data_IF_261340481199
#
_entry.id   IF_261340481199
#
_cell.length_a   1.000
_cell.length_b   1.000
_cell.length_c   1.000
_cell.angle_alpha   90.00
_cell.angle_beta   90.00
_cell.angle_gamma   90.00
#
_symmetry.space_group_name_H-M   'P 1'
#
loop_
_entity.id
_entity.type
_entity.pdbx_description
1 polymer ?
#
# COMPACT_ATOMS: atom_id res chain seq x y z
N UNK A 1 -25.55 27.10 49.87
CA UNK A 1 -24.61 27.31 48.67
C UNK A 1 -23.83 25.99 47.95
N UNK A 2 -24.37 25.23 47.03
CA UNK A 2 -23.82 24.59 46.56
C UNK A 2 -23.61 24.43 44.94
N UNK A 3 -22.61 24.76 44.75
CA UNK A 3 -22.11 25.24 43.08
C UNK A 3 -22.44 24.14 42.24
N UNK A 4 -22.58 23.72 41.23
CA UNK A 4 -22.77 22.77 40.70
C UNK A 4 -21.74 22.83 39.18
N UNK A 5 -20.48 22.39 39.58
CA UNK A 5 -19.50 22.56 38.40
C UNK A 5 -19.67 21.54 37.08
N UNK A 6 -20.33 22.18 36.66
CA UNK A 6 -19.98 21.18 35.21
C UNK A 6 -18.86 21.19 34.45
N UNK A 7 -18.81 19.89 34.20
CA UNK A 7 -17.23 19.14 34.08
C UNK A 7 -17.57 19.44 32.39
N UNK A 8 -17.01 20.74 31.55
CA UNK A 8 -17.07 20.68 30.08
C UNK A 8 -16.27 19.54 29.79
N UNK A 9 -16.39 18.20 29.28
CA UNK A 9 -15.87 17.23 28.73
C UNK A 9 -15.64 18.09 27.19
N UNK A 10 -14.34 18.67 27.20
CA UNK A 10 -14.23 18.39 25.56
C UNK A 10 -13.92 17.49 24.86
N UNK A 11 -14.53 16.95 24.10
CA UNK A 11 -14.38 16.16 22.79
C UNK A 11 -13.27 16.97 22.20
N UNK A 12 -12.16 16.21 22.14
CA UNK A 12 -10.90 16.72 21.38
C UNK A 12 -11.54 15.30 20.46
N UNK A 13 -12.09 15.94 19.46
CA UNK A 13 -12.28 15.69 18.07
C UNK A 13 -10.50 14.94 17.46
N UNK A 14 -10.30 14.15 17.39
CA UNK A 14 -9.09 13.08 16.73
C UNK A 14 -9.61 13.43 14.81
N UNK A 15 -8.89 14.76 14.59
CA UNK A 15 -9.08 15.13 13.15
C UNK A 15 -8.50 13.80 12.68
N UNK A 16 -8.47 12.60 12.49
CA UNK A 16 -7.79 11.10 11.97
C UNK A 16 -7.43 12.25 10.27
N UNK A 17 -5.90 12.76 10.19
CA UNK A 17 -5.58 12.75 9.37
C UNK A 17 -6.28 11.94 7.86
N UNK A 18 -6.78 12.50 7.31
CA UNK A 18 -7.82 12.23 6.07
C UNK A 18 -7.40 11.00 5.93
N UNK A 19 -8.73 9.93 6.31
CA UNK A 19 -8.41 8.56 5.31
C UNK A 19 -7.93 8.44 4.25
N UNK A 20 -6.47 7.98 4.15
CA UNK A 20 -5.95 7.81 2.48
C UNK A 20 -6.82 6.99 2.01
N UNK A 21 -7.24 7.11 0.93
CA UNK A 21 -8.90 6.42 -0.01
C UNK A 21 -7.67 5.27 -0.05
N UNK A 22 -7.40 3.66 0.54
CA UNK A 22 -7.28 2.76 0.01
C UNK A 22 -7.05 2.88 -1.98
N UNK A 23 -6.34 3.43 -2.36
CA UNK A 23 -6.16 3.40 -4.10
C UNK A 23 -6.43 1.91 -4.25
N UNK A 24 -7.71 1.63 -4.85
CA UNK A 24 -8.25 0.10 -5.55
C UNK A 24 -7.63 -0.43 -6.69
N UNK A 25 -6.61 0.22 -7.03
CA UNK A 25 -5.87 0.33 -7.93
C UNK A 25 -4.81 -0.99 -8.33
N UNK A 26 -5.05 -2.20 -7.33
CA UNK A 26 -4.63 -3.25 -7.33
C UNK A 26 -4.83 -4.21 -8.62
N UNK A 27 -3.66 -4.89 -9.10
CA UNK A 27 -3.60 -5.63 -10.32
C UNK A 27 -3.74 -6.98 -10.32
N UNK A 28 -3.93 -7.97 -10.65
CA UNK A 28 -4.45 -9.48 -10.58
C UNK A 28 -3.02 -9.78 -11.34
N UNK A 29 -2.12 -10.89 -11.10
CA UNK A 29 -0.86 -11.13 -11.06
C UNK A 29 -0.58 -12.65 -11.04
N UNK A 30 -0.14 -13.23 -12.08
CA UNK A 30 0.24 -14.74 -12.03
C UNK A 30 1.19 -15.35 -11.07
N UNK A 31 0.74 -15.82 -10.25
CA UNK A 31 2.25 -16.30 -9.36
C UNK A 31 3.05 -17.23 -10.25
N UNK A 32 4.53 -17.21 -9.92
CA UNK A 32 5.58 -17.87 -10.79
C UNK A 32 5.52 -19.11 -10.55
N UNK A 33 5.67 -19.88 -11.47
CA UNK A 33 5.51 -21.60 -11.07
C UNK A 33 6.47 -21.79 -10.29
N UNK A 34 6.29 -22.47 -9.54
CA UNK A 34 7.08 -23.31 -8.08
C UNK A 34 7.20 -22.42 -7.35
N UNK A 35 6.65 -20.89 -6.90
CA UNK A 35 6.78 -20.63 -6.05
C UNK A 35 5.35 -20.74 -5.05
N UNK A 36 5.22 -20.30 -3.66
CA UNK A 36 4.35 -20.55 -3.41
C UNK A 36 3.60 -18.87 -2.77
N UNK A 37 2.69 -18.77 -2.58
CA UNK A 37 2.40 -17.27 -2.70
C UNK A 37 2.51 -16.53 -1.21
N UNK A 38 3.43 -17.10 -0.06
CA UNK A 38 4.35 -16.57 0.63
C UNK A 38 5.65 -16.31 0.40
N UNK A 39 6.55 -17.35 -0.80
CA UNK A 39 7.48 -16.59 -1.41
C UNK A 39 7.37 -15.50 -2.35
N UNK A 40 6.12 -15.93 -3.33
CA UNK A 40 5.50 -14.49 -3.99
C UNK A 40 5.80 -13.02 -3.02
N UNK A 41 5.27 -13.44 -1.80
CA UNK A 41 4.65 -12.02 -1.41
C UNK A 41 5.90 -11.39 -0.70
N UNK A 42 6.63 -12.41 -0.58
CA UNK A 42 8.01 -11.86 0.01
C UNK A 42 9.16 -10.83 -0.79
N UNK A 43 9.02 -11.81 -1.71
CA UNK A 43 9.48 -11.10 -3.32
C UNK A 43 9.03 -9.69 -4.10
N UNK A 44 7.59 -9.53 -4.07
CA UNK A 44 7.20 -8.96 -4.25
C UNK A 44 7.01 -7.74 -3.32
N UNK A 45 7.55 -7.93 -2.04
CA UNK A 45 7.68 -6.75 -1.10
C UNK A 45 9.19 -6.04 -1.09
N UNK A 46 10.27 -6.94 -1.36
CA UNK A 46 11.32 -6.82 -1.66
C UNK A 46 11.65 -5.77 -2.64
N UNK A 47 10.68 -6.56 -3.72
CA UNK A 47 11.03 -5.24 -5.17
C UNK A 47 10.67 -4.30 -4.95
N UNK A 48 9.22 -3.78 -4.14
CA UNK A 48 8.26 -2.62 -4.73
C UNK A 48 9.33 -1.71 -3.45
N UNK A 49 9.96 -2.29 -2.68
CA UNK A 49 11.26 -1.40 -1.69
C UNK A 49 12.28 -1.07 -2.32
N UNK A 50 12.61 -1.89 -3.24
CA UNK A 50 13.80 -1.80 -3.65
C UNK A 50 13.48 -0.30 -5.00
N UNK A 51 12.44 -0.84 -5.70
CA UNK A 51 12.10 0.59 -6.51
C UNK A 51 11.60 2.03 -5.50
N UNK A 52 11.14 1.89 -4.34
CA UNK A 52 10.83 2.66 -3.72
C UNK A 52 12.20 3.79 -3.10
N UNK A 53 13.31 2.63 -2.78
CA UNK A 53 14.26 3.23 -2.46
C UNK A 53 15.43 3.73 -3.54
N UNK A 54 14.99 3.44 -4.69
CA UNK A 54 15.98 3.46 -5.89
C UNK A 54 14.93 5.29 -6.34
N UNK A 55 14.07 5.77 -6.09
CA UNK A 55 13.37 6.98 -6.36
C UNK A 55 13.95 8.03 -5.64
N UNK A 56 14.73 8.82 -6.98
CA UNK A 56 14.79 9.82 -6.74
C UNK A 56 13.83 11.40 -6.49
N UNK A 57 13.60 11.40 -5.30
CA UNK A 57 12.49 12.21 -4.80
C UNK A 57 11.17 12.15 -3.72
N UNK A 58 12.01 12.82 -2.75
CA UNK A 58 11.22 12.89 -1.13
C UNK A 58 10.16 11.86 -1.42
N UNK A 59 9.85 10.53 -1.59
CA UNK A 59 8.81 9.43 -1.25
C UNK A 59 8.61 9.63 0.23
N UNK A 60 7.34 9.78 0.80
CA UNK A 60 7.15 9.66 2.13
C UNK A 60 6.76 8.67 2.60
N UNK A 61 5.86 7.82 2.05
CA UNK A 61 5.49 6.68 2.28
C UNK A 61 5.35 5.41 1.13
N UNK A 62 6.02 4.64 1.61
CA UNK A 62 5.53 3.29 0.52
C UNK A 62 4.53 2.53 0.74
N UNK A 63 4.00 2.19 -0.15
CA UNK A 63 2.21 1.50 0.00
C UNK A 63 2.63 0.45 -0.85
N UNK A 64 2.92 -0.98 0.01
CA UNK A 64 2.64 -2.29 -1.04
C UNK A 64 2.05 -3.42 -0.55
N UNK A 65 1.28 -3.58 -1.29
CA UNK A 65 -0.04 -4.54 -1.15
C UNK A 65 -0.17 -6.06 -1.95
N UNK A 66 -0.12 -7.07 -1.25
CA UNK A 66 -0.81 -8.46 -1.92
C UNK A 66 -1.39 -9.50 -0.99
N UNK A 67 -2.42 -9.57 -1.74
CA UNK A 67 -3.58 -10.78 -1.97
C UNK A 67 -3.69 -11.94 -1.72
N UNK A 68 -4.41 -13.10 -1.63
CA UNK A 68 -4.53 -13.83 -2.44
C UNK A 68 -5.73 -13.96 -3.08
N UNK A 69 -5.73 -14.07 -4.87
CA UNK A 69 -6.54 -13.58 -6.21
C UNK A 69 -7.77 -15.18 -5.49
N UNK A 70 -8.77 -14.62 -6.26
CA UNK A 70 -9.83 -15.92 -6.52
C UNK A 70 -9.17 -16.72 -6.98
N UNK A 71 -8.52 -17.15 -7.92
CA UNK A 71 -7.91 -17.94 -8.54
C UNK A 71 -6.28 -18.42 -7.62
N UNK A 72 -6.46 -19.50 -7.48
CA UNK A 72 -5.30 -20.33 -6.60
C UNK A 72 -3.61 -19.88 -6.61
N UNK A 73 -3.65 -20.01 -7.90
CA UNK A 73 -2.27 -19.18 -8.75
C UNK A 73 -2.17 -17.96 -8.87
N UNK A 74 -3.22 -16.90 -8.69
CA UNK A 74 -3.37 -15.84 -8.85
C UNK A 74 -3.12 -15.11 -7.15
N UNK A 75 -2.35 -13.71 -7.41
CA UNK A 75 -2.03 -12.71 -6.24
C UNK A 75 -2.96 -11.41 -6.85
N UNK A 76 -3.73 -10.45 -6.02
CA UNK A 76 -3.76 -9.17 -5.97
C UNK A 76 -2.75 -8.12 -5.78
N UNK A 77 -2.21 -7.85 -6.46
CA UNK A 77 -0.59 -7.14 -5.86
C UNK A 77 -0.70 -5.46 -6.59
N UNK A 78 -0.13 -4.61 -5.56
CA UNK A 78 0.13 -2.79 -5.82
C UNK A 78 1.15 -2.66 -5.01
N UNK A 79 1.82 -1.71 -5.83
CA UNK A 79 2.88 -1.20 -5.50
C UNK A 79 3.40 0.28 -6.25
N UNK A 80 3.14 0.82 -4.99
CA UNK A 80 3.45 2.28 -5.31
C UNK A 80 3.59 3.24 -3.80
N UNK A 81 3.94 4.70 -4.42
CA UNK A 81 3.95 5.60 -2.86
C UNK A 81 3.70 7.09 -3.25
N UNK A 82 3.30 7.99 -2.10
CA UNK A 82 3.08 9.18 -2.24
C UNK A 82 4.29 10.03 -1.94
N UNK A 83 3.37 11.06 -2.52
CA UNK A 83 4.59 12.61 -1.88
C UNK A 83 3.82 13.22 -0.90
N UNK A 84 4.37 14.35 0.01
CA UNK A 84 3.65 15.25 0.41
C UNK A 84 3.50 16.21 -0.54
N UNK A 85 1.69 16.81 -0.30
CA UNK A 85 1.12 18.14 -0.47
C UNK A 85 1.49 18.76 -1.86
N UNK A 86 1.66 18.69 -2.92
CA UNK A 86 0.24 17.77 -3.42
C UNK A 86 0.38 16.41 -4.22
N UNK A 87 -0.42 15.59 -3.28
CA UNK A 87 0.04 14.37 -3.00
C UNK A 87 -0.38 13.68 -4.43
N UNK A 88 1.41 13.56 -4.94
CA UNK A 88 1.37 12.39 -5.83
C UNK A 88 1.23 11.40 -5.97
N UNK A 89 0.44 10.06 -6.39
CA UNK A 89 0.14 8.68 -6.48
C UNK A 89 1.72 8.22 -7.39
N UNK A 90 2.94 7.60 -7.30
CA UNK A 90 3.58 6.65 -7.89
C UNK A 90 3.07 5.35 -8.08
N UNK A 91 2.30 4.79 -8.95
CA UNK A 91 1.78 3.83 -9.29
C UNK A 91 3.20 2.96 -10.04
N UNK A 92 3.89 1.79 -9.85
CA UNK A 92 4.84 1.29 -9.68
C UNK A 92 4.58 -0.53 -9.68
N UNK A 93 3.12 -0.68 -9.93
CA UNK A 93 2.93 -1.56 -10.03
C UNK A 93 2.94 -2.85 -11.25
N UNK A 94 3.14 -2.27 -12.41
CA UNK A 94 3.79 -2.50 -14.05
C UNK A 94 5.39 -2.43 -13.27
N UNK A 95 5.91 -1.63 -13.09
CA UNK A 95 7.77 -1.74 -12.97
C UNK A 95 8.22 -3.30 -12.15
N UNK A 96 7.28 -3.47 -10.76
CA UNK A 96 7.90 -4.35 -10.11
C UNK A 96 7.26 -5.58 -10.64
N UNK A 97 5.72 -5.72 -11.26
CA UNK A 97 5.99 -6.94 -12.24
C UNK A 97 7.04 -7.16 -13.47
N UNK A 98 7.56 -6.20 -13.96
CA UNK A 98 8.14 -6.48 -14.78
C UNK A 98 9.81 -6.90 -14.29
N UNK A 99 10.49 -6.75 -12.95
CA UNK A 99 11.54 -6.48 -12.51
C UNK A 99 11.13 -7.95 -11.90
N UNK A 100 9.70 -8.68 -11.51
CA UNK A 100 10.06 -10.13 -11.36
C UNK A 100 9.62 -11.16 -12.70
N UNK A 101 9.44 -10.38 -12.96
CA UNK A 101 9.00 -11.12 -14.76
C UNK A 101 7.67 -11.71 -14.22
N UNK A 102 7.01 -11.50 -13.46
CA UNK A 102 5.54 -11.75 -13.12
C UNK A 102 4.46 -11.63 -14.58
N UNK A 103 3.72 -12.16 -14.75
CA UNK A 103 2.45 -12.24 -15.63
C UNK A 103 1.68 -11.23 -14.69
N UNK A 104 0.97 -10.51 -15.98
CA UNK A 104 -0.61 -10.00 -15.54
C UNK A 104 -1.74 -11.18 -16.11
N UNK A 105 -2.26 -11.47 -15.08
CA UNK A 105 -3.61 -12.41 -15.33
C UNK A 105 -4.46 -12.42 -15.79
#
# INVERSE_FOLDING_TARGET
MFAKTAIIAALATLTLGGVIKRDDNYQQVIIPQGETFGQFTLSWKAECDELFYASEGGVYTNATFVEPASTPADALVYCGWYTERPTVVYDNTVECANALGVQFA
#
